data_IF_982847525270
#
_entry.id   IF_982847525270
#
_cell.length_a   1.000
_cell.length_b   1.000
_cell.length_c   1.000
_cell.angle_alpha   90.00
_cell.angle_beta   90.00
_cell.angle_gamma   90.00
#
_symmetry.space_group_name_H-M   'P 1'
#
loop_
_entity.id
_entity.type
_entity.pdbx_description
1 polymer ?
#
# COMPACT_ATOMS: atom_id res chain seq x y z
N UNK A 1 32.65 9.80 17.57
CA UNK A 1 31.96 8.96 17.63
C UNK A 1 32.15 8.64 19.20
N UNK A 2 31.14 9.50 19.90
CA UNK A 2 30.91 9.13 21.64
C UNK A 2 30.57 7.62 21.68
N UNK A 3 31.41 7.33 22.57
CA UNK A 3 30.95 5.83 22.94
C UNK A 3 30.59 5.38 24.15
N UNK A 4 29.67 5.73 24.74
CA UNK A 4 29.07 5.46 26.52
C UNK A 4 29.96 4.52 26.65
N UNK A 5 29.95 4.78 28.36
CA UNK A 5 30.28 3.92 29.39
C UNK A 5 29.95 2.10 29.63
N UNK A 6 29.24 1.91 28.36
CA UNK A 6 28.98 0.69 28.54
C UNK A 6 28.94 0.07 27.11
N UNK A 7 29.28 0.53 26.20
CA UNK A 7 29.45 0.12 24.81
C UNK A 7 27.87 -0.21 23.75
N UNK A 8 27.19 0.56 24.30
CA UNK A 8 25.70 0.81 23.57
C UNK A 8 25.61 2.43 22.72
N UNK A 9 25.57 1.95 21.44
CA UNK A 9 25.67 3.55 20.26
C UNK A 9 23.91 4.05 20.93
N UNK A 10 24.03 5.05 21.45
CA UNK A 10 23.17 6.04 22.07
C UNK A 10 22.68 7.01 20.52
N UNK A 11 21.80 7.01 20.17
CA UNK A 11 21.28 7.84 18.68
C UNK A 11 20.96 8.95 19.45
N UNK A 12 22.15 9.98 18.72
CA UNK A 12 21.03 11.83 18.71
C UNK A 12 19.40 12.19 19.00
N UNK A 13 19.43 13.07 19.20
CA UNK A 13 17.82 13.02 19.13
C UNK A 13 17.33 13.39 17.79
N UNK A 14 18.09 13.86 17.19
CA UNK A 14 18.23 14.10 15.43
C UNK A 14 18.03 13.25 14.92
N UNK A 15 18.40 12.43 15.22
CA UNK A 15 18.55 10.38 14.46
C UNK A 15 17.37 9.65 15.06
N UNK A 16 16.58 9.92 16.11
CA UNK A 16 15.00 9.81 15.91
C UNK A 16 13.93 10.47 15.60
N UNK A 17 14.40 11.53 14.70
CA UNK A 17 13.33 12.53 14.25
C UNK A 17 12.66 12.06 13.65
N UNK A 18 12.98 11.21 12.25
CA UNK A 18 12.77 10.75 11.01
C UNK A 18 11.63 9.41 11.23
N UNK A 19 11.90 8.71 12.46
CA UNK A 19 11.50 7.56 13.02
C UNK A 19 9.83 7.68 13.56
N UNK A 20 10.12 9.18 14.19
CA UNK A 20 8.94 9.46 15.41
C UNK A 20 8.17 10.01 14.14
N UNK A 21 8.17 10.72 12.99
CA UNK A 21 7.51 11.59 12.42
C UNK A 21 7.23 10.26 11.38
N UNK A 22 7.45 9.71 10.98
CA UNK A 22 7.28 8.24 10.35
C UNK A 22 5.62 7.47 11.20
N UNK A 23 5.62 7.21 12.24
CA UNK A 23 4.92 6.46 13.26
C UNK A 23 3.58 7.49 12.85
N UNK A 24 4.10 9.07 13.65
CA UNK A 24 3.16 10.01 13.29
C UNK A 24 2.29 10.20 12.48
N UNK A 25 2.97 9.73 10.86
CA UNK A 25 2.17 9.61 9.76
C UNK A 25 0.73 8.64 9.46
N UNK A 26 0.55 7.62 10.00
CA UNK A 26 -0.39 6.89 10.75
C UNK A 26 -1.78 7.60 10.91
N UNK A 27 -1.77 8.34 12.01
CA UNK A 27 -2.35 9.16 12.48
C UNK A 27 -3.02 10.07 11.65
N UNK A 28 -2.02 10.97 11.17
CA UNK A 28 -2.75 11.65 9.71
C UNK A 28 -2.98 11.39 8.89
N UNK A 29 -2.61 10.36 8.36
CA UNK A 29 -3.07 9.30 7.15
C UNK A 29 -4.32 8.94 7.07
N UNK A 30 -5.05 8.50 8.42
CA UNK A 30 -6.04 8.09 8.72
C UNK A 30 -6.72 9.31 8.34
N UNK A 31 -6.72 10.91 8.93
CA UNK A 31 -7.71 11.73 8.53
C UNK A 31 -7.51 12.68 7.39
N UNK A 32 -6.49 12.63 6.78
CA UNK A 32 -5.96 13.52 5.51
C UNK A 32 -5.40 12.25 4.47
N UNK A 33 -5.99 11.01 4.57
CA UNK A 33 -5.14 10.06 3.28
C UNK A 33 -4.41 10.74 2.32
N UNK A 34 -4.72 12.02 1.99
CA UNK A 34 -3.95 12.54 0.60
C UNK A 34 -2.90 13.21 1.16
N UNK A 35 -2.47 13.34 2.63
CA UNK A 35 -1.34 13.82 2.77
C UNK A 35 -0.01 12.33 2.56
N UNK A 36 -0.41 11.12 2.44
CA UNK A 36 0.84 10.10 1.64
C UNK A 36 1.42 10.84 0.14
N UNK A 37 0.51 11.75 -0.02
CA UNK A 37 1.15 12.00 -1.49
C UNK A 37 2.99 13.18 -1.72
N UNK A 38 2.85 13.50 -0.37
CA UNK A 38 4.36 14.54 -0.11
C UNK A 38 4.36 14.42 1.37
N UNK A 39 3.55 13.52 1.90
CA UNK A 39 3.86 13.49 3.58
C UNK A 39 5.68 12.74 3.61
N UNK A 40 5.79 11.26 3.34
CA UNK A 40 6.82 10.37 2.97
C UNK A 40 7.50 11.61 2.81
N UNK A 41 7.97 12.51 1.47
CA UNK A 41 8.87 12.74 0.81
C UNK A 41 9.14 14.06 1.79
N UNK A 42 8.46 14.87 2.28
CA UNK A 42 9.09 15.60 3.38
C UNK A 42 9.52 14.93 4.36
N UNK A 43 9.49 13.76 5.04
CA UNK A 43 10.11 12.81 5.88
C UNK A 43 11.23 12.26 5.39
N UNK A 44 11.40 12.40 4.37
CA UNK A 44 12.93 11.70 3.29
C UNK A 44 13.60 12.73 3.38
N UNK A 45 13.42 14.41 2.80
CA UNK A 45 13.94 15.51 2.78
C UNK A 45 14.70 15.91 4.31
N UNK A 46 13.83 15.55 5.11
CA UNK A 46 14.64 15.81 6.72
C UNK A 46 15.53 14.73 7.09
N UNK A 47 15.37 13.71 6.90
CA UNK A 47 15.65 12.64 7.29
C UNK A 47 17.24 12.44 6.28
N UNK A 48 16.93 13.28 4.60
CA UNK A 48 18.47 13.29 4.28
C UNK A 48 19.59 14.49 4.86
N UNK A 49 18.95 15.69 5.11
CA UNK A 49 19.48 16.60 5.77
C UNK A 49 20.40 15.97 7.19
N UNK A 50 19.20 15.43 7.58
CA UNK A 50 20.18 14.83 9.40
C UNK A 50 20.60 13.86 8.89
N UNK A 51 20.87 13.32 8.04
CA UNK A 51 21.50 12.30 8.07
C UNK A 51 23.10 13.17 7.29
N UNK A 52 23.19 13.89 6.54
CA UNK A 52 24.15 14.86 5.86
C UNK A 52 24.75 15.68 6.96
N UNK A 53 23.93 16.13 7.90
CA UNK A 53 24.59 16.93 9.11
C UNK A 53 25.33 15.84 10.49
N UNK A 54 24.72 14.55 10.21
CA UNK A 54 25.35 13.61 11.48
C UNK A 54 25.89 12.75 11.03
N UNK A 55 26.27 12.50 9.97
CA UNK A 55 27.45 11.42 9.70
C UNK A 55 28.39 12.38 8.61
N UNK A 56 28.13 13.32 7.68
CA UNK A 56 28.73 14.65 6.63
C UNK A 56 29.53 13.51 5.55
N UNK A 57 28.24 12.58 5.63
CA UNK A 57 28.00 11.44 4.31
C UNK A 57 26.89 11.76 3.04
N UNK A 58 26.60 11.04 2.18
CA UNK A 58 25.67 11.03 1.78
C UNK A 58 25.00 9.03 1.95
N UNK A 59 23.74 8.91 2.06
CA UNK A 59 23.62 7.24 2.22
C UNK A 59 23.31 7.14 0.61
N UNK A 60 24.04 5.82 0.76
CA UNK A 60 23.90 4.77 0.11
C UNK A 60 22.46 4.24 -0.37
N UNK A 61 22.51 4.87 -1.86
CA UNK A 61 21.14 4.57 -2.71
C UNK A 61 20.53 3.25 -3.53
N UNK A 62 19.49 2.30 -3.24
CA UNK A 62 19.24 1.16 -3.73
C UNK A 62 19.23 1.82 -5.38
N UNK A 63 20.16 1.60 -6.09
CA UNK A 63 20.26 2.24 -7.74
C UNK A 63 19.52 1.18 -8.49
N UNK A 64 19.28 0.06 -8.20
CA UNK A 64 18.60 -0.64 -9.12
C UNK A 64 16.80 -0.16 -9.17
N UNK A 65 16.18 -0.12 -7.65
CA UNK A 65 15.68 0.67 -8.01
C UNK A 65 15.09 1.90 -8.13
N UNK A 66 16.13 2.70 -8.16
CA UNK A 66 15.83 4.63 -8.37
C UNK A 66 16.10 3.97 -10.04
N UNK A 67 17.40 3.23 -10.86
CA UNK A 67 16.90 2.96 -12.10
C UNK A 67 15.45 2.24 -12.44
N UNK A 68 14.56 1.87 -12.03
CA UNK A 68 13.52 1.32 -12.63
C UNK A 68 12.25 2.54 -12.27
N UNK A 69 12.50 3.35 -11.22
CA UNK A 69 11.48 4.04 -10.88
C UNK A 69 11.68 5.77 -12.17
N UNK A 70 13.42 5.52 -12.09
CA UNK A 70 13.40 6.31 -13.19
C UNK A 70 13.23 5.76 -14.32
N UNK A 71 12.98 4.75 -15.23
CA UNK A 71 12.49 4.16 -16.18
C UNK A 71 10.81 4.12 -16.36
N UNK A 72 10.21 4.00 -14.71
CA UNK A 72 9.00 4.38 -14.59
C UNK A 72 8.64 5.84 -15.18
N UNK A 73 9.20 6.41 -14.26
CA UNK A 73 9.12 8.43 -14.91
C UNK A 73 9.49 8.18 -16.21
N UNK A 74 10.42 8.10 -16.67
CA UNK A 74 10.62 8.24 -18.24
C UNK A 74 9.75 7.47 -19.01
N UNK A 75 9.12 6.30 -18.66
CA UNK A 75 8.44 6.07 -19.73
C UNK A 75 6.74 6.53 -20.00
N UNK A 76 6.30 7.45 -18.58
CA UNK A 76 5.11 8.25 -18.17
C UNK A 76 5.59 9.56 -19.10
N UNK A 77 6.24 10.12 -19.15
CA UNK A 77 7.20 11.04 -19.89
C UNK A 77 6.82 11.12 -21.28
N UNK A 78 7.58 9.91 -21.76
CA UNK A 78 7.74 9.21 -22.96
C UNK A 78 6.33 9.02 -24.20
N UNK A 79 5.16 8.60 -23.25
CA UNK A 79 4.02 8.40 -22.89
C UNK A 79 3.16 9.57 -23.73
N UNK A 80 3.48 10.65 -23.40
CA UNK A 80 2.86 11.93 -23.92
C UNK A 80 2.84 12.20 -25.27
N UNK A 81 4.05 12.18 -26.21
CA UNK A 81 3.97 12.08 -27.70
C UNK A 81 2.55 11.13 -28.43
N UNK A 82 2.07 10.20 -27.83
CA UNK A 82 0.92 9.29 -28.45
C UNK A 82 -0.68 9.28 -27.12
N UNK A 83 -0.19 10.26 -25.68
CA UNK A 83 -0.98 10.13 -25.16
C UNK A 83 -2.51 10.96 -25.79
N UNK A 84 -3.39 10.32 -25.44
CA UNK A 84 -4.96 11.17 -25.19
C UNK A 84 -4.80 12.49 -24.83
N UNK A 85 -4.37 12.33 -23.96
CA UNK A 85 -4.08 13.95 -22.98
C UNK A 85 -2.60 14.34 -22.49
N UNK A 86 -1.45 14.42 -23.77
CA UNK A 86 -0.38 14.75 -23.12
C UNK A 86 0.17 15.27 -22.43
N UNK A 87 -0.80 16.71 -22.07
CA UNK A 87 -0.62 17.67 -20.56
C UNK A 87 -0.55 16.58 -19.61
N UNK A 88 -1.65 15.81 -19.24
CA UNK A 88 -2.04 15.20 -18.56
C UNK A 88 -1.28 13.90 -17.99
N UNK A 89 -0.44 13.57 -19.19
CA UNK A 89 0.53 12.43 -19.49
C UNK A 89 2.19 13.31 -18.71
N UNK A 90 2.74 14.43 -18.97
CA UNK A 90 3.41 14.93 -18.67
C UNK A 90 2.84 15.37 -17.39
N UNK A 91 2.07 16.04 -16.55
CA UNK A 91 1.92 16.17 -15.28
C UNK A 91 2.04 15.08 -14.57
N UNK A 92 1.35 13.91 -14.60
CA UNK A 92 1.33 12.74 -14.00
C UNK A 92 3.10 12.12 -13.90
N UNK A 93 3.66 11.99 -14.87
CA UNK A 93 5.12 12.33 -14.46
C UNK A 93 6.19 12.90 -13.51
N UNK A 94 5.85 13.96 -14.03
CA UNK A 94 6.78 14.87 -13.01
C UNK A 94 6.42 14.69 -11.32
N UNK A 95 4.63 14.47 -11.09
CA UNK A 95 4.18 13.81 -9.97
C UNK A 95 4.62 12.98 -9.64
N UNK A 96 4.66 11.85 -10.35
CA UNK A 96 5.17 10.22 -9.74
C UNK A 96 6.66 10.79 -9.27
N UNK A 97 7.56 11.13 -10.37
CA UNK A 97 8.58 11.11 -9.76
C UNK A 97 9.21 12.37 -8.65
N UNK A 98 7.94 13.38 -8.02
CA UNK A 98 8.42 13.64 -6.75
C UNK A 98 8.22 12.67 -5.66
N UNK A 99 6.98 12.12 -6.08
CA UNK A 99 6.82 10.88 -5.18
C UNK A 99 8.07 9.68 -5.57
N UNK A 100 8.55 9.22 -5.99
CA UNK A 100 9.29 7.65 -6.50
C UNK A 100 10.27 8.18 -5.58
N UNK A 101 11.60 8.92 -6.05
CA UNK A 101 12.52 9.66 -6.15
C UNK A 101 13.08 9.57 -4.38
N UNK A 102 12.35 10.73 -3.20
CA UNK A 102 12.63 10.54 -2.45
C UNK A 102 11.87 9.35 -1.39
N UNK A 103 10.81 9.10 -2.13
CA UNK A 103 10.61 7.33 -1.62
C UNK A 103 11.97 6.49 -1.60
N UNK A 104 12.47 6.15 -2.38
CA UNK A 104 13.78 4.99 -2.97
C UNK A 104 15.22 5.64 -2.30
N UNK A 105 14.95 6.52 -1.36
CA UNK A 105 16.44 7.89 -0.43
C UNK A 105 15.73 6.96 0.44
N UNK A 106 14.94 7.26 1.07
CA UNK A 106 13.84 7.69 2.14
C UNK A 106 14.06 5.71 2.55
N UNK A 107 13.85 4.73 1.30
CA UNK A 107 13.54 3.21 1.74
C UNK A 107 14.87 2.73 1.59
N UNK A 108 15.78 3.51 1.09
CA UNK A 108 17.39 2.83 1.46
C UNK A 108 17.81 3.20 2.70
N UNK A 109 17.84 4.17 2.87
CA UNK A 109 18.25 4.83 4.21
C UNK A 109 17.65 4.26 5.80
N UNK A 110 16.54 3.71 5.29
CA UNK A 110 15.67 3.13 6.01
C UNK A 110 16.69 1.19 6.58
N UNK A 111 17.31 1.28 5.50
CA UNK A 111 17.81 -0.56 5.52
C UNK A 111 19.43 0.38 6.39
N UNK A 112 19.70 1.89 6.83
CA UNK A 112 21.37 1.92 6.78
C UNK A 112 21.28 2.30 8.39
N UNK A 113 19.97 2.97 8.99
CA UNK A 113 20.16 3.34 10.36
C UNK A 113 20.75 2.71 11.57
N UNK A 114 21.26 3.25 11.94
CA UNK A 114 21.16 2.17 13.28
C UNK A 114 19.94 1.80 13.77
N UNK A 115 19.28 0.36 14.35
CA UNK A 115 18.10 0.21 14.80
C UNK A 115 17.62 0.65 16.15
N UNK A 116 18.74 1.45 16.64
CA UNK A 116 18.28 2.14 18.56
C UNK A 116 17.33 3.55 17.85
N UNK A 117 17.94 3.70 16.67
CA UNK A 117 17.24 5.13 16.11
C UNK A 117 15.66 5.35 15.94
N UNK A 118 15.37 3.64 15.04
CA UNK A 118 14.28 3.35 14.16
C UNK A 118 13.56 2.73 15.61
N UNK A 119 13.90 2.48 16.70
CA UNK A 119 13.15 2.10 17.58
C UNK A 119 11.97 3.23 18.58
N UNK A 120 12.09 4.18 18.17
CA UNK A 120 11.19 5.14 18.23
C UNK A 120 9.83 4.58 17.49
N UNK A 121 10.33 4.69 16.07
CA UNK A 121 8.73 4.15 15.38
C UNK A 121 8.42 3.16 16.01
N UNK A 122 9.13 1.63 16.75
CA UNK A 122 8.76 0.71 17.22
C UNK A 122 7.77 0.90 18.26
N UNK A 123 8.46 1.60 19.26
CA UNK A 123 7.78 2.12 20.26
C UNK A 123 6.73 2.96 19.81
N UNK A 124 6.31 3.91 19.57
CA UNK A 124 5.23 4.63 19.24
C UNK A 124 3.77 4.36 18.17
N UNK A 125 4.43 3.86 17.17
CA UNK A 125 3.44 3.01 16.26
C UNK A 125 2.28 2.25 16.64
N UNK A 126 1.88 1.33 17.98
CA UNK A 126 0.94 1.16 18.61
C UNK A 126 0.38 1.73 19.34
N UNK A 127 0.36 2.93 19.50
CA UNK A 127 0.09 3.73 20.56
C UNK A 127 -1.13 4.83 19.19
N UNK A 128 0.27 5.10 18.21
CA UNK A 128 -0.93 6.02 17.15
C UNK A 128 -1.88 5.23 16.26
N UNK A 129 -1.72 3.64 16.01
CA UNK A 129 -2.43 3.05 15.52
C UNK A 129 -3.83 2.63 16.57
N UNK A 130 -3.87 2.71 17.76
CA UNK A 130 -4.83 2.86 18.74
C UNK A 130 -5.55 4.15 18.25
N UNK A 131 -5.14 4.94 18.54
CA UNK A 131 -5.92 6.35 18.21
C UNK A 131 -6.07 6.46 17.47
N UNK A 132 -6.03 6.20 15.99
CA UNK A 132 -6.12 6.45 14.75
C UNK A 132 -7.33 5.23 14.51
N UNK A 133 -7.66 4.60 15.36
CA UNK A 133 -8.67 3.13 15.22
C UNK A 133 -9.89 3.86 16.00
N UNK A 134 -9.22 4.44 17.04
CA UNK A 134 -10.62 5.17 17.36
C UNK A 134 -10.90 6.22 16.80
N UNK A 135 -10.00 6.62 16.32
CA UNK A 135 -11.60 8.18 14.90
C UNK A 135 -11.94 7.59 13.65
N UNK A 136 -11.47 6.00 13.51
CA UNK A 136 -11.99 5.27 12.41
C UNK A 136 -13.39 4.88 12.51
N UNK A 137 -13.36 4.53 14.16
CA UNK A 137 -14.60 3.61 14.56
C UNK A 137 -15.36 4.98 14.94
N UNK A 138 -14.98 5.83 15.46
CA UNK A 138 -16.46 7.60 16.16
C UNK A 138 -16.76 7.45 14.55
N UNK A 139 -16.00 8.13 13.78
CA UNK A 139 -16.59 8.40 11.97
C UNK A 139 -17.74 7.41 11.97
N UNK A 140 -17.38 5.98 11.88
CA UNK A 140 -18.35 4.97 11.59
C UNK A 140 -19.59 4.84 12.09
N UNK A 141 -19.44 4.77 13.38
CA UNK A 141 -20.82 4.67 14.42
C UNK A 141 -21.36 5.86 14.88
N UNK A 142 -20.60 6.86 14.72
CA UNK A 142 -21.18 8.10 15.01
C UNK A 142 -21.34 9.50 13.78
N UNK A 143 -21.80 8.85 12.92
CA UNK A 143 -22.30 9.20 11.59
C UNK A 143 -21.34 10.61 11.08
N UNK A 144 -20.11 10.34 11.17
CA UNK A 144 -18.67 10.99 10.73
C UNK A 144 -18.55 12.17 11.62
N UNK A 145 -18.86 12.09 13.15
CA UNK A 145 -18.39 13.18 13.85
C UNK A 145 -17.54 13.38 13.65
N UNK A 146 -16.19 13.03 13.90
CA UNK A 146 -14.68 13.69 13.60
C UNK A 146 -14.62 14.27 11.80
N UNK A 147 -15.21 13.56 11.21
CA UNK A 147 -15.31 14.11 9.36
C UNK A 147 -16.19 15.96 9.76
N UNK A 148 -16.97 15.88 10.19
CA UNK A 148 -17.92 16.96 10.40
C UNK A 148 -17.48 17.89 10.93
N UNK A 149 -16.63 17.45 12.38
CA UNK A 149 -15.74 18.72 13.22
C UNK A 149 -14.51 19.51 12.78
N UNK A 150 -13.72 18.72 11.52
CA UNK A 150 -12.76 19.07 10.74
C UNK A 150 -12.77 19.38 9.60
N UNK A 151 -14.21 19.26 8.57
CA UNK A 151 -14.29 19.73 7.45
C UNK A 151 -15.80 20.71 7.32
N UNK A 152 -15.57 22.11 6.51
CA UNK A 152 -16.90 22.52 6.81
C UNK A 152 -17.53 22.09 6.15
N UNK A 153 -18.59 21.32 6.63
CA UNK A 153 -19.82 20.59 6.09
C UNK A 153 -20.65 20.42 7.28
N UNK A 154 -22.13 21.04 6.75
CA UNK A 154 -23.41 20.84 7.60
C UNK A 154 -23.75 19.22 8.34
N UNK A 155 -23.00 19.19 9.49
CA UNK A 155 -23.88 17.91 10.19
C UNK A 155 -25.26 17.34 9.72
N UNK A 156 -25.91 17.93 8.98
CA UNK A 156 -27.56 17.74 8.50
C UNK A 156 -27.28 16.68 7.53
N UNK A 157 -26.10 16.40 7.06
CA UNK A 157 -26.20 15.41 5.55
C UNK A 157 -26.01 14.07 6.18
N UNK A 158 -26.29 12.68 5.23
CA UNK A 158 -26.32 11.84 5.57
C UNK A 158 -25.09 11.51 5.40
N UNK A 159 -24.32 10.56 6.45
CA UNK A 159 -22.60 10.84 6.38
C UNK A 159 -22.82 9.47 5.43
N UNK A 160 -21.56 9.69 3.82
CA UNK A 160 -21.78 9.05 2.93
C UNK A 160 -19.73 7.86 3.71
N UNK A 161 -20.49 7.32 4.28
CA UNK A 161 -19.14 6.41 4.56
C UNK A 161 -17.80 5.82 3.33
N UNK A 162 -18.41 5.80 2.48
CA UNK A 162 -17.34 6.09 1.10
C UNK A 162 -16.25 6.64 1.22
N UNK A 163 -16.63 8.36 1.85
CA UNK A 163 -15.88 9.54 2.13
C UNK A 163 -14.51 8.94 3.25
N UNK A 164 -14.82 8.20 3.64
CA UNK A 164 -13.22 7.83 4.49
C UNK A 164 -12.88 6.67 4.45
N UNK A 165 -13.44 5.70 3.34
CA UNK A 165 -12.40 4.17 2.86
C UNK A 165 -11.46 4.59 2.51
N UNK A 166 -10.66 5.47 2.30
CA UNK A 166 -9.45 5.44 2.13
C UNK A 166 -8.53 5.75 3.52
N UNK A 167 -8.97 6.49 4.35
CA UNK A 167 -8.34 6.67 6.04
C UNK A 167 -8.78 5.08 6.52
N UNK A 168 -9.68 4.27 6.64
CA UNK A 168 -10.20 3.26 6.73
C UNK A 168 -8.94 2.22 6.36
N UNK A 169 -8.67 1.81 5.11
CA UNK A 169 -7.90 1.43 4.21
C UNK A 169 -6.36 1.66 4.77
N UNK A 170 -5.78 2.67 5.27
CA UNK A 170 -4.60 3.05 5.74
C UNK A 170 -4.67 2.47 7.49
N UNK A 171 -5.61 2.88 8.00
CA UNK A 171 -5.92 2.22 9.19
C UNK A 171 -5.78 0.61 9.33
N UNK A 172 -6.64 -0.21 8.78
CA UNK A 172 -6.41 -1.61 8.72
C UNK A 172 -4.78 -2.06 7.95
N UNK A 173 -4.28 -1.36 7.17
CA UNK A 173 -2.88 -1.88 6.63
C UNK A 173 -2.10 -1.98 8.00
N UNK A 174 -2.10 -0.53 8.29
CA UNK A 174 -1.29 -0.07 9.53
C UNK A 174 -1.41 -0.40 11.00
N UNK A 175 -2.69 -0.92 10.77
CA UNK A 175 -2.96 -1.94 11.60
C UNK A 175 -2.00 -3.43 12.15
N UNK A 176 -2.08 -4.13 10.55
CA UNK A 176 -1.20 -5.05 10.47
C UNK A 176 0.63 -5.04 11.18
N UNK A 177 0.64 -4.30 10.72
CA UNK A 177 2.09 -3.45 10.69
C UNK A 177 2.16 -3.08 12.25
N UNK A 178 1.41 -2.43 13.38
CA UNK A 178 1.41 -2.62 14.57
C UNK A 178 1.14 -3.78 14.99
N UNK A 179 0.28 -4.38 14.98
CA UNK A 179 0.75 -6.35 15.43
C UNK A 179 1.49 -6.69 15.11
N UNK A 180 2.18 -6.71 14.38
CA UNK A 180 3.57 -7.34 13.76
C UNK A 180 4.51 -7.22 14.73
N UNK A 181 5.01 -5.68 14.95
CA UNK A 181 5.19 -5.01 15.69
C UNK A 181 5.69 -5.59 16.99
N UNK A 182 4.36 -5.43 17.44
CA UNK A 182 4.06 -6.27 18.79
C UNK A 182 4.40 -7.58 19.22
N UNK A 183 4.44 -8.66 17.95
CA UNK A 183 4.90 -10.02 18.24
C UNK A 183 5.97 -10.25 17.87
N UNK A 184 6.83 -9.45 17.47
CA UNK A 184 8.07 -9.75 16.74
C UNK A 184 9.12 -9.03 17.49
N UNK A 185 9.28 -8.15 17.74
CA UNK A 185 10.24 -6.80 18.25
C UNK A 185 11.02 -7.38 19.43
N UNK A 186 12.02 -7.47 19.83
CA UNK A 186 12.47 -7.72 21.48
C UNK A 186 11.31 -6.64 22.08
N UNK A 187 11.57 -5.50 21.70
CA UNK A 187 11.01 -4.19 23.06
C UNK A 187 9.77 -4.61 23.14
N UNK A 188 9.15 -5.20 22.52
CA UNK A 188 7.41 -5.35 23.31
C UNK A 188 7.50 -6.48 23.94
N UNK A 189 8.20 -7.54 23.39
CA UNK A 189 8.03 -8.64 24.05
C UNK A 189 9.03 -9.20 25.47
N UNK A 190 9.91 -8.42 26.06
CA UNK A 190 10.28 -7.44 27.37
C UNK A 190 9.26 -7.96 28.33
N UNK A 191 9.96 -8.64 29.46
CA UNK A 191 8.58 -9.09 30.40
C UNK A 191 7.69 -7.69 30.81
N UNK A 192 8.71 -6.61 31.24
CA UNK A 192 7.80 -5.63 31.47
C UNK A 192 6.77 -4.83 31.13
N UNK A 193 7.05 -5.54 30.02
CA UNK A 193 5.82 -4.44 28.76
C UNK A 193 4.65 -5.34 28.45
N UNK A 194 4.89 -6.92 28.77
CA UNK A 194 3.50 -7.81 28.47
C UNK A 194 2.47 -7.47 28.61
N UNK A 195 1.75 -7.13 29.88
CA UNK A 195 0.80 -6.26 30.23
C UNK A 195 0.37 -5.29 29.16
N UNK A 196 1.03 -4.40 29.01
CA UNK A 196 0.88 -3.17 28.15
C UNK A 196 0.46 -3.61 26.66
N UNK A 197 1.47 -4.52 26.44
CA UNK A 197 1.34 -4.86 24.92
C UNK A 197 -0.07 -5.86 25.01
N UNK A 198 -0.50 -6.67 26.13
CA UNK A 198 -1.39 -7.44 25.90
C UNK A 198 -3.14 -6.48 25.61
N UNK A 199 -2.99 -5.27 26.51
CA UNK A 199 -3.84 -4.49 26.50
C UNK A 199 -3.73 -3.45 24.65
N UNK A 200 -2.88 -2.84 24.71
CA UNK A 200 -2.65 -2.63 23.27
C UNK A 200 -3.03 -3.15 21.90
N UNK A 201 -2.82 -4.69 22.15
CA UNK A 201 -3.36 -5.70 21.42
C UNK A 201 -4.63 -5.65 21.53
N UNK A 202 -5.08 -6.17 22.69
CA UNK A 202 -6.86 -6.26 22.19
C UNK A 202 -7.54 -5.65 22.04
N UNK A 203 -7.48 -3.76 22.31
CA UNK A 203 -7.60 -2.72 22.04
C UNK A 203 -7.52 -2.40 20.83
N UNK A 204 -6.33 -3.03 20.15
CA UNK A 204 -5.88 -2.71 18.45
C UNK A 204 -6.95 -3.48 17.71
N UNK A 205 -7.67 -5.26 18.00
CA UNK A 205 -7.61 -6.33 17.33
C UNK A 205 -9.32 -5.54 17.77
N UNK A 206 -9.86 -5.08 18.51
CA UNK A 206 -10.93 -4.90 19.18
C UNK A 206 -11.58 -3.72 18.34
N UNK A 207 -10.92 -3.03 17.68
CA UNK A 207 -10.83 -1.93 16.80
C UNK A 207 -11.19 -1.91 15.31
N UNK A 208 -9.91 -2.95 15.10
CA UNK A 208 -9.67 -3.29 13.35
C UNK A 208 -11.13 -4.67 13.26
N UNK A 209 -11.32 -5.49 14.43
CA UNK A 209 -13.16 -5.77 14.10
C UNK A 209 -14.08 -5.42 13.97
N UNK A 210 -14.17 -4.20 15.00
CA UNK A 210 -15.20 -2.96 14.85
C UNK A 210 -15.12 -1.81 13.67
N UNK A 211 -14.25 -1.60 12.88
CA UNK A 211 -14.27 -0.98 11.88
C UNK A 211 -14.77 -2.25 11.18
N UNK A 212 -13.94 -3.17 10.70
CA UNK A 212 -14.26 -4.22 9.52
C UNK A 212 -15.58 -4.53 9.74
N UNK A 213 -16.26 -4.52 10.94
CA UNK A 213 -18.06 -4.72 10.56
C UNK A 213 -18.99 -3.49 10.09
N UNK A 214 -18.35 -2.71 10.34
CA UNK A 214 -19.17 -1.01 9.71
C UNK A 214 -18.68 -0.66 8.74
N UNK A 215 -17.32 -0.98 8.41
CA UNK A 215 -17.14 -0.25 6.65
C UNK A 215 -17.67 -1.21 5.48
N UNK A 216 -17.56 -0.04 4.38
CA UNK A 216 -18.08 -0.37 3.28
C UNK A 216 -17.07 -0.60 2.17
N UNK A 217 -15.71 -0.71 2.83
CA UNK A 217 -14.58 -0.85 2.33
C UNK A 217 -14.65 -2.53 1.82
N UNK A 218 -15.10 -3.33 1.04
CA UNK A 218 -14.76 -4.72 0.92
C UNK A 218 -13.38 -4.84 0.65
N UNK A 219 -12.80 -4.10 -0.17
CA UNK A 219 -11.13 -4.21 -0.18
C UNK A 219 -10.26 -4.11 0.64
N UNK A 220 -10.73 -3.43 1.59
CA UNK A 220 -10.21 -3.14 2.96
C UNK A 220 -10.49 -4.10 3.66
N UNK A 221 -11.68 -5.09 3.87
CA UNK A 221 -11.69 -5.99 4.80
C UNK A 221 -11.20 -7.05 3.81
N UNK A 222 -11.45 -7.34 2.75
CA UNK A 222 -10.19 -8.62 2.13
C UNK A 222 -8.91 -8.40 2.01
N UNK A 223 -8.45 -6.73 1.88
CA UNK A 223 -6.76 -6.66 2.49
C UNK A 223 -6.53 -7.55 3.89
N UNK A 224 -7.33 -7.36 5.06
CA UNK A 224 -6.89 -8.03 6.24
C UNK A 224 -7.05 -9.60 6.36
N UNK A 225 -7.99 -9.88 5.65
CA UNK A 225 -8.54 -11.49 5.52
C UNK A 225 -7.44 -11.83 4.48
N UNK A 226 -6.67 -11.28 3.81
CA UNK A 226 -5.62 -11.85 2.64
C UNK A 226 -4.45 -11.93 3.68
N UNK A 227 -4.43 -10.67 4.66
CA UNK A 227 -2.63 -10.65 5.74
C UNK A 227 -2.88 -12.01 6.91
N UNK A 228 -4.49 -12.07 7.08
CA UNK A 228 -4.51 -13.51 8.10
C UNK A 228 -4.29 -14.48 7.15
N UNK A 229 -4.86 -14.64 5.96
CA UNK A 229 -4.99 -16.47 5.53
C UNK A 229 -3.47 -16.33 5.36
N UNK A 230 -2.75 -15.31 4.29
CA UNK A 230 -1.24 -15.58 3.85
C UNK A 230 -0.32 -15.91 5.39
N UNK A 231 -0.51 -14.62 6.24
CA UNK A 231 0.03 -14.57 7.53
C UNK A 231 -0.07 -16.07 8.05
N UNK A 232 -0.73 -17.24 7.49
CA UNK A 232 -1.32 -18.46 8.61
C UNK A 232 -0.52 -19.68 7.73
N UNK A 233 -0.72 -19.76 6.83
CA UNK A 233 -1.20 -20.95 5.53
C UNK A 233 -0.21 -20.67 4.39
N UNK A 234 0.30 -19.86 4.14
CA UNK A 234 1.42 -19.85 3.28
C UNK A 234 3.16 -20.19 3.56
N UNK A 235 3.64 -21.46 2.41
CA UNK A 235 4.51 -21.76 2.55
C UNK A 235 6.09 -21.21 2.25
N UNK A 236 6.27 -19.86 3.02
CA UNK A 236 6.76 -19.30 2.61
C UNK A 236 8.47 -19.94 3.23
N UNK A 237 8.97 -20.48 3.08
CA UNK A 237 10.52 -21.32 3.47
C UNK A 237 10.95 -22.26 2.05
N UNK A 238 9.83 -22.30 1.31
CA UNK A 238 10.21 -23.00 0.49
C UNK A 238 10.38 -22.16 -0.99
N UNK A 239 11.32 -22.09 -1.79
CA UNK A 239 12.32 -21.18 -3.02
C UNK A 239 10.85 -21.79 -4.12
N UNK A 240 10.51 -22.56 -4.71
CA UNK A 240 9.70 -23.42 -5.72
C UNK A 240 8.32 -22.66 -5.33
N UNK A 241 7.56 -22.21 -4.07
CA UNK A 241 6.56 -21.58 -3.73
C UNK A 241 6.53 -19.88 -4.42
N UNK A 242 7.83 -19.34 -4.24
CA UNK A 242 7.99 -18.16 -4.57
C UNK A 242 8.13 -18.21 -6.18
N UNK A 243 8.68 -19.39 -6.90
CA UNK A 243 9.19 -19.09 -8.49
C UNK A 243 6.86 -19.14 -9.15
N UNK A 244 6.48 -20.03 -8.28
CA UNK A 244 5.43 -20.67 -8.48
C UNK A 244 4.34 -19.18 -8.73
N UNK A 245 4.61 -18.78 -7.49
CA UNK A 245 3.49 -17.29 -7.12
C UNK A 245 3.83 -16.34 -8.28
N UNK A 246 5.46 -16.23 -8.74
CA UNK A 246 5.98 -15.59 -9.68
C UNK A 246 5.25 -15.57 -11.23
N UNK A 247 5.35 -16.96 -11.45
CA UNK A 247 4.71 -16.85 -12.44
C UNK A 247 3.20 -16.98 -12.95
N UNK A 248 2.43 -17.19 -11.30
CA UNK A 248 1.06 -16.77 -11.73
C UNK A 248 0.67 -15.28 -11.79
N UNK A 249 1.84 -14.66 -10.98
CA UNK A 249 1.93 -12.92 -11.24
C UNK A 249 2.03 -12.63 -12.44
N UNK A 250 2.98 -13.20 -13.19
CA UNK A 250 3.16 -12.58 -14.29
C UNK A 250 1.90 -12.82 -15.28
N UNK A 251 1.55 -14.34 -15.28
CA UNK A 251 0.67 -14.70 -16.45
C UNK A 251 -0.60 -14.17 -15.99
N UNK A 252 -0.68 -13.86 -14.82
CA UNK A 252 -2.12 -13.16 -14.62
C UNK A 252 -1.94 -11.21 -15.34
N UNK A 253 -0.45 -10.97 -15.05
CA UNK A 253 -0.98 -9.44 -15.62
C UNK A 253 -0.45 -9.55 -16.95
N UNK A 254 -0.14 -10.52 -17.71
CA UNK A 254 -0.28 -10.53 -19.24
C UNK A 254 -1.67 -11.01 -19.64
N UNK A 255 -2.40 -11.89 -18.59
CA UNK A 255 -3.38 -12.31 -18.92
C UNK A 255 -4.51 -11.41 -18.72
N UNK A 256 -4.21 -10.32 -17.86
CA UNK A 256 -5.56 -9.31 -17.68
C UNK A 256 -6.71 -9.12 -18.81
N UNK A 257 -6.55 -8.88 -19.66
CA UNK A 257 -7.46 -8.05 -20.68
C UNK A 257 -8.49 -9.49 -20.95
N UNK A 258 -7.59 -10.15 -21.08
CA UNK A 258 -8.88 -11.29 -21.98
C UNK A 258 -9.27 -12.46 -20.11
N UNK A 259 -8.81 -12.04 -19.23
CA UNK A 259 -9.16 -12.56 -18.07
C UNK A 259 -10.51 -11.88 -17.49
N UNK A 260 -10.35 -10.61 -17.55
CA UNK A 260 -11.67 -9.32 -17.37
C UNK A 260 -12.65 -9.52 -18.43
N UNK A 261 -12.37 -9.61 -19.92
CA UNK A 261 -13.59 -10.21 -20.64
C UNK A 261 -14.05 -11.20 -20.26
N UNK A 262 -13.32 -12.56 -19.91
CA UNK A 262 -14.25 -13.77 -19.81
C UNK A 262 -14.83 -13.63 -18.76
N UNK A 263 -14.64 -12.89 -17.47
CA UNK A 263 -15.00 -12.89 -15.81
C UNK A 263 -16.26 -11.79 -16.30
N UNK A 264 -16.65 -10.89 -17.01
CA UNK A 264 -17.87 -10.03 -17.05
C UNK A 264 -18.65 -11.02 -18.29
N UNK A 265 -18.05 -12.48 -19.32
CA UNK A 265 -19.09 -12.42 -20.14
C UNK A 265 -20.00 -13.88 -19.05
N UNK A 266 -18.89 -14.79 -18.38
CA UNK A 266 -19.08 -15.82 -17.49
C UNK A 266 -19.97 -15.59 -16.13
N UNK A 267 -19.46 -14.80 -15.42
CA UNK A 267 -19.43 -14.60 -14.10
C UNK A 267 -20.39 -13.06 -13.54
N UNK A 268 -20.39 -12.44 -13.96
CA UNK A 268 -21.35 -10.60 -13.99
C UNK A 268 -22.67 -11.11 -13.47
N UNK A 269 -23.69 -11.96 -14.37
CA UNK A 269 -24.76 -12.24 -14.30
C UNK A 269 -24.95 -12.39 -12.79
N UNK A 270 -24.17 -13.60 -12.47
CA UNK A 270 -24.46 -14.48 -11.62
C UNK A 270 -23.95 -13.47 -10.26
N UNK A 271 -23.11 -13.07 -10.29
CA UNK A 271 -22.45 -12.24 -9.13
C UNK A 271 -23.39 -11.30 -8.52
N UNK A 272 -24.17 -10.35 -9.63
CA UNK A 272 -25.55 -9.49 -10.03
C UNK A 272 -26.69 -9.99 -9.36
N UNK A 273 -27.11 -10.96 -9.16
CA UNK A 273 -28.41 -11.77 -9.13
C UNK A 273 -28.52 -11.56 -7.41
N UNK A 274 -27.46 -11.71 -6.78
CA UNK A 274 -27.74 -11.85 -5.62
C UNK A 274 -27.09 -10.10 -4.31
N UNK A 275 -28.14 -9.02 -4.51
CA UNK A 275 -26.98 -7.94 -3.99
C UNK A 275 -26.70 -8.21 -2.50
N UNK A 276 -27.19 -8.91 -1.70
CA UNK A 276 -27.53 -9.32 -0.03
C UNK A 276 -25.79 -10.01 -0.75
N UNK A 277 -25.78 -10.80 -1.09
CA UNK A 277 -24.39 -11.35 -1.00
C UNK A 277 -23.00 -10.34 -0.75
N UNK A 278 -21.96 -10.95 0.17
CA UNK A 278 -20.90 -9.90 0.25
C UNK A 278 -19.95 -9.60 -1.30
N UNK A 279 -19.92 -10.54 -2.46
CA UNK A 279 -19.58 -10.35 -3.54
C UNK A 279 -20.99 -9.15 -4.05
N UNK A 280 -22.08 -8.86 -3.90
CA UNK A 280 -22.87 -8.69 -4.85
C UNK A 280 -22.59 -6.94 -3.90
N UNK A 281 -22.50 -6.83 -2.39
CA UNK A 281 -22.46 -5.93 -1.78
C UNK A 281 -20.95 -5.22 -2.18
N UNK A 282 -20.37 -5.65 -2.89
CA UNK A 282 -18.64 -5.17 -3.58
C UNK A 282 -19.01 -4.52 -4.37
N UNK A 283 -19.95 -4.17 -5.52
CA UNK A 283 -20.32 -4.07 -6.99
C UNK A 283 -19.03 -4.41 -7.78
N UNK A 284 -19.58 -5.72 -8.11
CA UNK A 284 -18.57 -6.69 -8.80
C UNK A 284 -18.76 -6.72 -10.40
N UNK A 285 -20.29 -7.02 -10.09
CA UNK A 285 -20.53 -7.08 -11.57
C UNK A 285 -20.63 -5.89 -12.01
N UNK A 286 -20.75 -4.32 -11.68
CA UNK A 286 -20.22 -3.38 -12.14
C UNK A 286 -18.66 -3.03 -12.59
N UNK A 287 -17.61 -3.56 -12.08
CA UNK A 287 -16.20 -3.63 -11.89
C UNK A 287 -15.96 -4.83 -13.07
N UNK A 288 -16.57 -5.55 -13.29
CA UNK A 288 -16.42 -6.78 -14.10
C UNK A 288 -16.65 -5.87 -15.76
N UNK A 289 -17.86 -5.14 -15.79
CA UNK A 289 -18.80 -4.19 -16.62
C UNK A 289 -17.35 -3.54 -17.04
N UNK A 290 -16.52 -2.63 -16.34
CA UNK A 290 -15.72 -1.78 -16.30
C UNK A 290 -14.64 -2.50 -16.84
N UNK A 291 -14.18 -3.83 -16.53
CA UNK A 291 -12.92 -4.16 -16.80
C UNK A 291 -12.81 -4.65 -17.95
N UNK A 292 -14.13 -5.23 -18.79
CA UNK A 292 -14.24 -5.63 -20.11
C UNK A 292 -13.87 -4.19 -21.52
N UNK A 293 -15.17 -3.86 -21.21
CA UNK A 293 -14.68 -2.50 -21.63
C UNK A 293 -13.05 -1.56 -21.79
N UNK A 294 -12.71 -1.81 -20.67
CA UNK A 294 -11.38 -1.46 -20.46
C UNK A 294 -10.13 -2.09 -21.12
N UNK A 295 -10.55 -3.42 -21.01
CA UNK A 295 -9.98 -4.55 -22.07
C UNK A 295 -9.33 -4.68 -22.99
N UNK A 296 -11.38 -4.41 -24.10
CA UNK A 296 -11.06 -4.50 -25.13
C UNK A 296 -10.70 -2.80 -25.67
N UNK A 297 -10.76 -2.01 -25.31
CA UNK A 297 -9.89 -0.90 -25.60
C UNK A 297 -8.50 -0.68 -25.62
N UNK A 298 -7.63 -1.03 -24.50
CA UNK A 298 -6.82 -1.82 -24.62
C UNK A 298 -6.18 -2.47 -25.43
N UNK A 299 -6.74 -3.66 -26.02
CA UNK A 299 -6.24 -4.28 -27.25
C UNK A 299 -6.52 -3.51 -28.46
N UNK A 300 -7.46 -2.57 -28.64
CA UNK A 300 -6.54 -2.13 -29.82
C UNK A 300 -5.62 -1.37 -30.43
N UNK A 301 -5.05 -0.82 -28.48
CA UNK A 301 -3.46 -0.23 -28.78
C UNK A 301 -2.39 -1.05 -28.12
N UNK A 302 -2.28 -2.72 -28.30
CA UNK A 302 -1.60 -3.41 -26.97
C UNK A 302 -0.57 -3.34 -26.77
N UNK A 303 0.47 -2.73 -27.44
CA UNK A 303 1.90 -2.57 -27.64
C UNK A 303 2.05 -1.13 -26.89
N UNK A 304 1.63 -0.20 -26.78
CA UNK A 304 2.34 0.89 -25.95
C UNK A 304 0.97 1.60 -25.89
N UNK A 305 -0.49 1.26 -25.94
CA UNK A 305 -1.64 1.99 -25.19
C UNK A 305 -1.74 3.13 -25.78
N UNK A 306 -2.78 4.00 -24.84
CA UNK A 306 -3.09 5.41 -25.34
C UNK A 306 -2.63 6.32 -24.58
N UNK A 307 -1.54 6.42 -23.62
CA UNK A 307 -0.72 6.95 -22.97
C UNK A 307 -1.28 7.36 -21.55
N UNK A 308 -0.29 7.66 -20.63
CA UNK A 308 -0.75 7.81 -19.26
C UNK A 308 -2.05 8.75 -19.10
N UNK A 309 -2.48 8.55 -17.91
CA UNK A 309 -4.14 8.94 -17.77
C UNK A 309 -4.92 8.76 -18.79
N UNK A 310 -4.81 8.01 -19.74
CA UNK A 310 -6.01 8.17 -20.58
C UNK A 310 -7.04 7.06 -20.44
N UNK A 311 -7.48 6.52 -19.42
CA UNK A 311 -8.36 5.79 -19.28
C UNK A 311 -9.57 6.84 -18.32
N UNK A 312 -8.85 8.33 -17.88
CA UNK A 312 -9.57 9.07 -17.68
C UNK A 312 -9.56 10.29 -19.04
N UNK A 313 -9.06 10.45 -19.88
CA UNK A 313 -9.13 11.42 -20.84
C UNK A 313 -10.20 10.76 -22.08
N UNK A 314 -10.33 9.51 -21.87
CA UNK A 314 -11.46 9.31 -22.91
C UNK A 314 -12.92 9.39 -21.94
N UNK A 315 -13.38 9.98 -22.95
CA UNK A 315 -14.72 10.58 -22.51
C UNK A 315 -15.84 9.75 -22.70
N UNK A 316 -15.48 8.26 -23.68
CA UNK A 316 -16.84 7.76 -24.16
C UNK A 316 -16.33 6.23 -24.15
N UNK A 317 -16.35 5.45 -23.59
CA UNK A 317 -15.82 3.62 -23.74
C UNK A 317 -17.26 3.64 -24.41
N UNK A 318 -16.94 1.87 -25.07
CA UNK A 318 -17.88 1.17 -25.70
C UNK A 318 -18.44 -0.07 -24.28
N UNK A 319 -19.70 0.28 -23.61
CA UNK A 319 -20.03 -0.27 -23.07
C UNK A 319 -21.90 -0.19 -23.16
N UNK A 320 -22.11 -1.72 -22.62
CA UNK A 320 -23.62 -2.04 -22.51
C UNK A 320 -24.50 -1.35 -21.37
N UNK A 321 -23.68 -0.66 -20.53
CA UNK A 321 -24.12 -0.02 -19.13
C UNK A 321 -25.20 -1.20 -18.74
N UNK A 322 -25.12 -2.31 -18.69
CA UNK A 322 -25.91 -3.47 -18.28
C UNK A 322 -26.25 -2.84 -16.32
N UNK A 323 -24.58 -2.45 -16.22
CA UNK A 323 -24.46 -3.08 -14.53
C UNK A 323 -23.94 -1.43 -13.80
N UNK A 324 -23.38 -0.88 -15.08
CA UNK A 324 -22.26 0.46 -14.59
C UNK A 324 -23.53 1.62 -15.79
N UNK A 325 -24.15 2.71 -14.49
CA UNK A 325 -24.69 3.89 -15.00
C UNK A 325 -23.40 4.85 -16.35
N UNK A 326 -22.34 4.86 -16.45
CA UNK A 326 -21.59 5.50 -17.07
C UNK A 326 -20.79 5.40 -17.83
N UNK A 327 -20.23 5.83 -19.24
CA UNK A 327 -19.24 5.26 -20.04
C UNK A 327 -18.35 6.21 -20.19
N UNK A 328 -18.09 6.90 -18.63
CA UNK A 328 -17.28 7.77 -18.96
C UNK A 328 -16.47 7.04 -17.07
N UNK A 329 -15.43 7.06 -16.82
CA UNK A 329 -14.69 6.92 -15.67
C UNK A 329 -13.21 7.23 -15.48
N UNK A 330 -13.12 7.52 -14.05
CA UNK A 330 -11.68 8.23 -13.52
C UNK A 330 -10.55 7.29 -13.59
N UNK A 331 -11.03 5.97 -13.63
CA UNK A 331 -10.16 4.76 -13.56
C UNK A 331 -10.53 3.38 -13.38
N UNK A 332 -9.87 2.40 -13.75
CA UNK A 332 -10.57 0.83 -13.74
C UNK A 332 -10.27 0.47 -12.19
N UNK A 333 -9.95 0.62 -11.61
CA UNK A 333 -10.19 0.10 -10.09
C UNK A 333 -9.42 -0.91 -10.29
N UNK A 334 -8.57 -1.11 -11.50
CA UNK A 334 -7.70 -2.13 -11.20
C UNK A 334 -6.04 -1.92 -12.19
N UNK A 335 -4.73 -1.84 -11.30
CA UNK A 335 -3.88 -1.39 -11.18
C UNK A 335 -3.45 -1.95 -13.06
N UNK A 336 -3.66 -3.19 -13.44
CA UNK A 336 -3.11 -4.08 -14.31
C UNK A 336 -3.77 -3.48 -15.34
N UNK A 337 -5.33 -4.09 -15.55
CA UNK A 337 -5.63 -3.27 -16.70
C UNK A 337 -5.42 -1.46 -16.76
N UNK A 338 -5.47 -0.57 -15.99
CA UNK A 338 -5.18 0.68 -16.13
C UNK A 338 -3.78 0.73 -16.94
N UNK A 339 -2.73 -0.03 -16.66
CA UNK A 339 -1.65 -0.27 -17.54
C UNK A 339 -1.48 -0.68 -18.61
N UNK A 340 -2.85 -1.74 -19.07
CA UNK A 340 -2.46 -2.04 -20.31
C UNK A 340 -3.71 -1.17 -21.14
N UNK A 341 -4.55 -0.28 -20.83
CA UNK A 341 -4.78 0.67 -21.76
C UNK A 341 -3.94 1.66 -21.87
N UNK A 342 -2.99 2.21 -20.75
CA UNK A 342 -2.03 3.41 -20.99
C UNK A 342 -1.23 3.19 -21.29
N UNK A 343 -0.21 1.87 -21.42
CA UNK A 343 0.78 1.48 -21.73
C UNK A 343 0.76 0.22 -22.67
N UNK A 344 0.13 -0.34 -22.69
CA UNK A 344 -0.02 -1.65 -23.43
C UNK A 344 0.86 -3.16 -22.51
N UNK A 345 1.33 -3.67 -23.46
CA UNK A 345 2.65 -4.56 -22.79
C UNK A 345 3.21 -4.41 -22.34
N UNK A 346 3.92 -3.00 -22.69
CA UNK A 346 5.19 -2.41 -21.57
C UNK A 346 4.90 -1.78 -20.86
N UNK A 347 3.70 -1.50 -20.40
CA UNK A 347 2.96 -1.62 -19.19
C UNK A 347 2.85 -2.98 -18.22
N UNK A 348 2.31 -3.72 -18.95
CA UNK A 348 2.39 -5.49 -18.29
C UNK A 348 3.86 -5.90 -17.86
N UNK A 349 4.99 -5.36 -18.92
CA UNK A 349 6.16 -5.70 -18.72
C UNK A 349 7.18 -5.33 -17.48
N UNK A 350 6.12 -3.86 -17.03
CA UNK A 350 6.75 -2.96 -16.29
C UNK A 350 6.40 -3.40 -14.85
N UNK A 351 4.98 -3.78 -14.67
CA UNK A 351 4.71 -4.54 -13.88
C UNK A 351 5.04 -5.64 -13.16
N UNK A 352 5.51 -6.87 -13.92
CA UNK A 352 5.90 -7.79 -14.29
C UNK A 352 7.07 -7.44 -13.29
N UNK A 353 8.06 -6.86 -13.76
CA UNK A 353 9.56 -6.89 -13.15
C UNK A 353 9.42 -6.00 -12.00
N UNK A 354 8.75 -5.24 -11.55
CA UNK A 354 7.99 -4.43 -10.16
C UNK A 354 7.90 -5.50 -9.16
N UNK A 355 6.67 -6.35 -9.76
CA UNK A 355 6.64 -7.71 -8.82
C UNK A 355 6.74 -8.75 -8.73
N UNK A 356 7.80 -8.92 -9.01
CA UNK A 356 8.87 -9.90 -9.17
C UNK A 356 10.47 -9.23 -8.69
N UNK A 357 10.41 -8.51 -8.39
CA UNK A 357 11.71 -7.35 -7.75
C UNK A 357 11.11 -7.42 -6.78
N UNK A 358 9.85 -7.16 -5.95
CA UNK A 358 9.68 -7.24 -4.52
C UNK A 358 9.54 -8.60 -4.35
N UNK A 359 9.39 -9.64 -4.68
CA UNK A 359 9.03 -10.46 -4.56
C UNK A 359 10.18 -11.42 -4.01
N UNK A 360 10.84 -11.27 -5.05
CA UNK A 360 12.79 -11.82 -4.85
C UNK A 360 13.29 -10.79 -3.66
N UNK A 361 12.75 -9.68 -3.40
CA UNK A 361 13.50 -8.84 -2.59
C UNK A 361 12.95 -9.40 -1.22
N UNK A 362 11.71 -9.58 -0.83
CA UNK A 362 10.69 -10.94 0.31
C UNK A 362 11.36 -12.00 0.63
N UNK A 363 11.48 -13.25 -0.54
CA UNK A 363 12.04 -14.43 -0.31
C UNK A 363 13.62 -14.01 0.28
N UNK A 364 14.33 -12.89 -0.38
CA UNK A 364 15.68 -12.70 0.45
C UNK A 364 15.94 -12.46 2.15
N UNK A 365 14.93 -12.17 2.73
CA UNK A 365 14.65 -12.19 4.07
C UNK A 365 14.82 -13.44 5.07
N UNK A 366 15.97 -13.38 5.57
CA UNK A 366 16.51 -14.70 6.80
C UNK A 366 15.42 -15.27 7.19
N UNK A 367 14.30 -13.92 7.80
CA UNK A 367 13.50 -14.02 8.93
C UNK A 367 12.56 -14.87 8.81
N UNK A 368 12.21 -15.95 8.91
CA UNK A 368 10.88 -16.74 8.01
C UNK A 368 9.39 -16.05 9.25
N UNK A 369 9.31 -15.48 9.67
CA UNK A 369 7.83 -14.73 10.04
C UNK A 369 8.08 -13.04 9.73
N UNK A 370 9.18 -12.69 9.59
CA UNK A 370 9.63 -11.26 8.83
C UNK A 370 9.21 -11.29 7.14
N UNK A 371 9.85 -12.69 6.49
CA UNK A 371 9.37 -12.94 5.31
C UNK A 371 7.98 -13.08 5.30
N UNK A 372 6.87 -13.69 5.57
CA UNK A 372 5.49 -14.25 6.22
C UNK A 372 5.13 -12.88 5.91
N UNK A 373 5.15 -11.81 7.33
CA UNK A 373 4.32 -10.68 7.47
C UNK A 373 4.89 -9.95 5.73
N UNK A 374 6.21 -9.93 5.40
CA UNK A 374 6.05 -9.09 3.96
C UNK A 374 5.32 -9.57 3.00
N UNK A 375 4.96 -10.85 2.82
CA UNK A 375 4.12 -11.36 1.99
C UNK A 375 3.40 -11.26 1.70
N UNK A 376 2.13 -11.33 2.80
CA UNK A 376 1.25 -10.78 3.45
C UNK A 376 0.75 -9.56 3.11
N UNK A 377 1.41 -8.35 3.77
CA UNK A 377 1.47 -7.09 3.07
C UNK A 377 1.43 -7.01 1.64
N UNK A 378 2.60 -7.21 1.06
CA UNK A 378 2.53 -7.44 -0.48
C UNK A 378 1.50 -8.03 -1.44
N UNK A 379 0.81 -9.24 -1.17
CA UNK A 379 -0.72 -9.89 -1.84
C UNK A 379 -1.90 -9.27 -1.07
N UNK A 380 -2.10 -8.70 0.07
CA UNK A 380 -2.60 -7.95 0.07
C UNK A 380 -2.63 -6.38 -0.41
N UNK A 381 -1.54 -5.30 -0.50
CA UNK A 381 -1.41 -4.45 -1.12
C UNK A 381 -2.01 -4.50 -2.56
N UNK A 382 -1.59 -5.72 -3.40
CA UNK A 382 -1.56 -6.10 -4.65
C UNK A 382 -3.09 -6.34 -4.51
N UNK A 383 -3.60 -6.87 -3.78
CA UNK A 383 -5.04 -7.50 -4.23
C UNK A 383 -5.96 -6.08 -4.43
N UNK A 384 -5.22 -4.73 -3.02
CA UNK A 384 -5.96 -3.49 -3.25
C UNK A 384 -5.93 -2.46 -4.72
N UNK A 385 -4.64 -2.85 -5.07
CA UNK A 385 -4.38 -2.19 -6.38
C UNK A 385 -5.33 -2.92 -7.18
N UNK A 386 -5.82 -4.24 -7.32
CA UNK A 386 -6.51 -4.71 -8.33
C UNK A 386 -7.83 -4.23 -8.67
N UNK A 387 -8.24 -3.86 -7.29
CA UNK A 387 -9.78 -3.89 -6.65
C UNK A 387 -10.27 -2.38 -6.50
N UNK A 388 -9.38 -1.83 -6.01
CA UNK A 388 -9.78 -0.16 -5.44
C UNK A 388 -9.34 0.94 -6.41
N UNK A 389 -8.16 1.19 -6.85
CA UNK A 389 -7.68 2.17 -6.79
C UNK A 389 -7.18 2.87 -8.16
N UNK A 390 -7.21 3.63 -8.98
CA UNK A 390 -6.28 4.07 -9.53
C UNK A 390 -4.67 4.12 -9.81
N UNK A 391 -3.90 3.65 -10.09
CA UNK A 391 -2.37 3.45 -9.43
C UNK A 391 -1.66 4.61 -9.68
N UNK A 392 -1.83 5.77 -10.43
CA UNK A 392 -1.63 7.11 -10.37
C UNK A 392 -1.97 8.09 -9.46
N UNK A 393 -2.71 7.48 -8.37
CA UNK A 393 -2.97 8.29 -6.82
C UNK A 393 -1.84 8.79 -6.08
N UNK A 394 -1.55 9.66 -6.17
CA UNK A 394 -0.17 9.91 -5.51
C UNK A 394 -0.42 9.30 -3.75
N UNK A 395 -1.47 9.51 -3.43
CA UNK A 395 -1.45 8.72 -2.14
C UNK A 395 -1.17 7.77 -1.68
N UNK A 396 -1.87 6.53 -3.03
CA UNK A 396 -1.60 5.26 -2.91
C UNK A 396 -0.16 5.12 -3.20
N UNK A 397 0.20 5.90 -4.13
CA UNK A 397 1.92 5.36 -4.59
C UNK A 397 2.46 6.01 -2.88
N UNK A 398 2.68 6.48 -2.87
CA UNK A 398 3.32 6.77 -1.08
C UNK A 398 3.06 5.85 -0.12
N UNK A 399 1.60 5.72 0.36
CA UNK A 399 1.60 4.70 1.25
C UNK A 399 1.72 3.24 1.09
N UNK A 400 1.86 2.99 -0.26
CA UNK A 400 2.98 1.65 -0.83
C UNK A 400 4.35 2.05 -0.68
N UNK A 401 5.16 2.97 -1.05
CA UNK A 401 6.17 3.90 -1.03
C UNK A 401 6.69 3.26 1.10
N UNK A 402 5.71 4.18 1.14
CA UNK A 402 5.72 3.99 2.47
C UNK A 402 5.86 2.62 4.04
N UNK A 403 4.90 1.67 3.31
CA UNK A 403 4.72 0.36 3.43
C UNK A 403 5.84 -0.24 3.57
N UNK A 404 7.02 -0.27 2.20
CA UNK A 404 8.18 -0.68 1.75
C UNK A 404 9.16 -0.19 3.10
N UNK A 405 9.47 1.41 3.29
CA UNK A 405 9.67 1.81 4.28
C UNK A 405 9.57 1.37 5.59
N UNK A 406 8.27 0.95 6.21
CA UNK A 406 8.11 0.16 7.62
C UNK A 406 8.58 -0.74 7.41
N UNK A 407 9.09 -2.11 6.60
CA UNK A 407 9.28 -3.38 6.47
C UNK A 407 10.72 -3.27 6.18
N UNK A 408 11.26 -2.34 5.92
CA UNK A 408 12.62 -2.03 5.91
C UNK A 408 13.00 -2.11 7.69
N UNK A 409 12.57 -0.70 8.05
CA UNK A 409 12.91 -0.53 9.35
C UNK A 409 12.39 -1.87 10.51
N UNK A 410 11.45 -2.76 10.26
CA UNK A 410 11.11 -3.91 11.33
C UNK A 410 11.93 -4.67 10.76
N UNK A 411 12.55 -5.22 9.62
CA UNK A 411 13.48 -5.84 9.01
C UNK A 411 15.05 -5.32 9.72
N UNK A 412 14.92 -4.26 9.96
CA UNK A 412 16.27 -3.91 11.18
C UNK A 412 15.84 -4.00 12.42
N UNK A 413 15.32 -4.06 12.85
CA UNK A 413 14.80 -4.46 14.28
C UNK A 413 15.18 -5.83 14.89
N UNK A 414 15.84 -6.06 16.36
CA UNK A 414 16.38 -7.37 16.88
C UNK A 414 15.11 -8.16 17.11
N UNK A 415 14.57 -9.23 16.90
CA UNK A 415 13.43 -9.88 16.54
C UNK A 415 13.77 -10.84 18.14
N UNK A 416 12.66 -11.66 18.48
CA UNK A 416 13.22 -12.55 19.52
C UNK A 416 13.53 -13.75 18.49
N UNK A 417 14.98 -14.72 19.02
CA UNK A 417 15.69 -15.99 19.20
C UNK A 417 14.33 -17.04 19.77
N UNK A 418 14.01 -17.62 18.91
CA UNK A 418 12.87 -18.70 19.16
C UNK A 418 14.13 -19.67 19.53
N UNK A 419 15.16 -19.84 21.13
CA UNK A 419 15.62 -20.82 21.37
C UNK A 419 14.83 -22.60 21.36
N UNK A 420 14.64 -22.97 20.21
CA UNK A 420 13.82 -24.41 20.74
C UNK A 420 13.99 -24.89 21.59
N UNK A 421 13.14 -25.14 22.60
CA UNK A 421 13.19 -25.85 23.99
C UNK A 421 13.51 -27.25 23.30
N UNK A 422 15.15 -27.25 23.87
CA UNK A 422 15.11 -28.99 23.44
C UNK A 422 15.01 -29.60 24.77
N UNK A 423 13.21 -29.94 24.77
CA UNK A 423 13.13 -31.04 25.76
C UNK A 423 13.27 -32.43 25.49
#
# INVERSE_FOLDING_TARGET
>A
MIISNEGQYEPKLLEKLPFFLLALMVLIGVFAPRFFAFGPEVVALIALFLWRFSYKSWPRVDLKLMGFMLALCGITAISSFWAVDADGALDRAWKNALIFFPMVILASMAKQWPHQASLVFVKYLPFLCVISGFICVIDLYLNGAFYYLTRDVPADNFFNRSLINRGVNVFLLMSAFSLFTMFVTQYWCAARRMRARKYLCGILVCMVLAVMYQTHSQTGQAGVMIVVFVGSFFPVARKSFFSILGAILVLGIFLAPWIAQMMFEYLADGVHADPSTLIGQAYMADRMEIWDYIARKALENPLYGFGVEAARAIDHFDTAMLYTSTDHILHPHNFILQLWIELGVIGAFMASVFCLYILYAIWRIEDLNVRRFALAIYLAIFFMACTSYGIWQGWWLGLMGYAGVMMNILQAQPKIKYEPRVE
#
